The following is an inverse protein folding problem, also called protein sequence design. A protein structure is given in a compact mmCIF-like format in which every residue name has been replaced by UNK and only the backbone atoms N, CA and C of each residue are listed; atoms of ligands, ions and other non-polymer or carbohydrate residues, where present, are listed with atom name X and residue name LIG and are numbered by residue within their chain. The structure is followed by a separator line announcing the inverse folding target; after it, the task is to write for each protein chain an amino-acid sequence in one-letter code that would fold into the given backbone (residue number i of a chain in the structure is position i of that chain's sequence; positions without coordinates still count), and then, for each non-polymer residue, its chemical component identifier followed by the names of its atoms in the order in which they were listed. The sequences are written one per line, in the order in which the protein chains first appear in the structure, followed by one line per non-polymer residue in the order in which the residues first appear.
data_IF_139641848403
#
_entry.id   IF_139641848403
#
_cell.length_a   1.000
_cell.length_b   1.000
_cell.length_c   1.000
_cell.angle_alpha   90.00
_cell.angle_beta   90.00
_cell.angle_gamma   90.00
#
_symmetry.space_group_name_H-M   'P 1'
#
loop_
_entity.id
_entity.type
_entity.pdbx_description
1 polymer ?
#
# COMPACT_ATOMS: atom_id res chain seq x y z
N UNK A 1 25.48 2.81 14.91
CA UNK A 1 25.25 1.79 14.75
C UNK A 1 24.30 1.66 15.27
N UNK A 2 23.27 1.13 15.33
CA UNK A 2 21.78 1.19 16.21
C UNK A 2 21.94 0.02 16.82
N UNK A 3 21.13 0.50 18.11
CA UNK A 3 21.26 -0.48 19.73
C UNK A 3 20.08 -1.55 18.80
N UNK A 4 19.51 -1.21 17.93
CA UNK A 4 17.94 -2.11 17.75
C UNK A 4 18.95 -3.22 17.24
N UNK A 5 19.70 -3.08 16.48
CA UNK A 5 20.41 -4.29 15.48
C UNK A 5 21.09 -5.40 16.20
N UNK A 6 21.92 -4.27 17.27
CA UNK A 6 22.54 -5.34 18.69
C UNK A 6 21.87 -5.89 19.15
N UNK A 7 20.63 -5.53 19.48
CA UNK A 7 19.90 -6.17 20.51
C UNK A 7 19.02 -7.83 19.65
N UNK A 8 18.58 -7.31 18.16
CA UNK A 8 18.11 -7.98 17.50
C UNK A 8 19.54 -9.27 17.19
N UNK A 9 20.72 -9.06 17.25
CA UNK A 9 21.74 -10.06 16.98
C UNK A 9 22.22 -10.57 18.33
N UNK A 10 21.75 -9.97 19.32
CA UNK A 10 22.11 -10.36 20.76
C UNK A 10 20.88 -11.45 21.28
N UNK A 11 19.84 -11.35 20.69
CA UNK A 11 18.19 -11.85 21.06
C UNK A 11 18.63 -13.48 20.21
N UNK A 12 18.98 -13.47 19.21
CA UNK A 12 19.55 -14.64 18.25
C UNK A 12 20.67 -15.31 18.45
N UNK A 13 21.02 -14.55 18.92
CA UNK A 13 22.66 -15.35 19.78
C UNK A 13 22.24 -16.16 21.28
N UNK A 14 20.88 -15.03 21.72
CA UNK A 14 20.74 -16.46 22.62
C UNK A 14 19.51 -17.55 22.59
N UNK A 15 18.64 -17.10 21.56
CA UNK A 15 17.84 -18.22 21.36
C UNK A 15 17.96 -18.65 19.78
N UNK A 16 18.94 -19.28 19.40
CA UNK A 16 19.01 -19.75 18.30
C UNK A 16 17.62 -20.42 17.62
N UNK A 17 17.13 -20.32 16.71
CA UNK A 17 15.84 -21.14 16.13
C UNK A 17 16.42 -22.45 15.64
N UNK A 18 15.22 -23.10 16.21
CA UNK A 18 15.60 -24.77 16.38
C UNK A 18 15.09 -25.38 14.97
N UNK A 19 14.30 -24.48 14.61
CA UNK A 19 13.49 -25.19 13.29
C UNK A 19 14.02 -24.32 11.77
N UNK A 20 13.95 -25.14 10.54
CA UNK A 20 14.25 -24.35 9.27
C UNK A 20 13.37 -23.14 8.97
N UNK A 21 12.06 -23.57 9.43
CA UNK A 21 10.72 -22.56 9.47
C UNK A 21 11.21 -20.64 10.48
N UNK A 22 11.85 -21.24 11.39
CA UNK A 22 12.62 -20.10 12.11
C UNK A 22 13.77 -19.55 11.80
N UNK A 23 14.93 -20.54 10.88
CA UNK A 23 15.91 -20.51 10.74
C UNK A 23 15.49 -18.47 9.52
N UNK A 24 14.91 -19.49 8.34
CA UNK A 24 14.40 -18.77 7.41
C UNK A 24 13.35 -17.49 7.52
N UNK A 25 12.78 -17.28 8.34
CA UNK A 25 12.08 -16.01 9.37
C UNK A 25 13.15 -15.04 9.33
N UNK A 26 14.27 -15.49 10.41
CA UNK A 26 15.35 -14.73 10.40
C UNK A 26 15.88 -14.21 9.64
N UNK A 27 16.46 -15.23 8.35
CA UNK A 27 17.19 -14.83 7.29
C UNK A 27 16.47 -13.18 6.78
N UNK A 28 15.01 -14.07 6.11
CA UNK A 28 14.00 -12.79 5.62
C UNK A 28 14.36 -11.50 6.20
N UNK A 29 14.55 -11.41 7.73
CA UNK A 29 14.79 -10.27 8.32
C UNK A 29 15.64 -9.38 8.83
N UNK A 30 16.98 -10.02 8.26
CA UNK A 30 18.19 -9.38 8.26
C UNK A 30 18.57 -8.26 7.37
N UNK A 31 19.35 -7.55 7.58
CA UNK A 31 20.21 -6.40 6.86
C UNK A 31 20.26 -7.09 5.66
N UNK A 32 19.68 -6.23 4.46
CA UNK A 32 19.82 -6.60 3.29
C UNK A 32 20.65 -5.48 2.28
N UNK A 33 21.64 -5.42 1.57
CA UNK A 33 22.07 -4.30 0.53
C UNK A 33 21.10 -4.17 -0.30
N UNK A 34 20.10 -4.92 -0.43
CA UNK A 34 18.49 -4.63 -1.38
C UNK A 34 17.39 -4.96 -0.44
N UNK A 35 16.75 -3.64 0.16
CA UNK A 35 15.56 -3.79 0.70
C UNK A 35 14.49 -5.13 -0.01
N UNK A 36 13.89 -5.15 0.54
CA UNK A 36 12.59 -6.18 1.04
C UNK A 36 11.35 -5.14 0.20
N UNK A 37 10.75 -5.36 -0.79
CA UNK A 37 9.63 -4.12 -1.32
C UNK A 37 8.67 -3.76 -0.19
N UNK A 38 8.33 -2.62 0.32
CA UNK A 38 7.93 -2.74 0.94
C UNK A 38 6.28 -3.47 1.50
N UNK A 39 6.39 -4.06 2.51
CA UNK A 39 4.60 -4.97 2.50
C UNK A 39 3.42 -4.03 3.32
N UNK A 40 2.52 -4.51 3.01
CA UNK A 40 1.14 -4.04 3.48
C UNK A 40 0.17 -4.05 4.60
N UNK A 41 0.29 -4.26 5.72
CA UNK A 41 -0.74 -4.47 6.29
C UNK A 41 -2.47 -3.94 6.06
N UNK A 42 -3.48 -4.96 5.84
CA UNK A 42 -4.75 -4.15 5.55
C UNK A 42 -5.53 -4.75 7.08
N UNK A 43 -6.37 -3.53 7.45
CA UNK A 43 -6.79 -3.80 9.52
C UNK A 43 -8.01 -3.44 8.73
N UNK A 44 -9.28 -3.91 9.34
CA UNK A 44 -10.22 -3.84 9.11
C UNK A 44 -10.51 -3.17 11.07
N UNK A 45 -11.28 -1.76 11.33
CA UNK A 45 -11.27 -1.66 12.11
C UNK A 45 -12.18 -1.99 13.27
N UNK A 46 -12.86 -1.04 14.46
CA UNK A 46 -14.15 -1.62 15.56
C UNK A 46 -15.16 -1.72 14.72
N UNK A 47 -15.53 -0.84 13.90
CA UNK A 47 -16.93 -1.12 12.83
C UNK A 47 -16.16 -0.66 11.57
N UNK A 48 -17.15 -1.44 10.76
CA UNK A 48 -16.40 -1.11 9.07
C UNK A 48 -17.79 -1.37 8.12
N UNK A 49 -17.94 -0.38 7.52
CA UNK A 49 -19.02 -0.23 6.19
C UNK A 49 -18.87 -1.07 4.93
N UNK A 50 -20.13 -1.76 4.34
CA UNK A 50 -19.50 -2.70 3.37
C UNK A 50 -18.65 -1.98 1.99
N UNK A 51 -18.76 -0.51 2.11
CA UNK A 51 -18.04 0.20 1.09
C UNK A 51 -16.26 0.68 1.50
N UNK A 52 -16.24 0.61 2.91
CA UNK A 52 -14.63 0.12 3.25
C UNK A 52 -14.20 -1.26 3.06
N UNK A 53 -14.80 -2.48 3.23
CA UNK A 53 -14.91 -3.35 3.10
C UNK A 53 -14.10 -4.18 1.67
N UNK A 54 -15.08 -3.15 0.71
CA UNK A 54 -14.98 -3.30 -1.00
C UNK A 54 -13.54 -2.83 -1.20
N UNK A 55 -13.69 -1.46 -1.05
CA UNK A 55 -12.32 -0.40 -0.97
C UNK A 55 -10.79 -1.58 -0.38
N UNK A 56 -10.92 -2.24 0.72
CA UNK A 56 -9.77 -2.71 1.54
C UNK A 56 -9.40 -3.91 0.58
N UNK A 57 -10.29 -4.81 0.58
CA UNK A 57 -10.08 -5.59 -0.67
C UNK A 57 -9.65 -5.63 -1.89
N UNK A 58 -10.26 -4.38 -2.67
CA UNK A 58 -9.62 -4.33 -3.94
C UNK A 58 -8.21 -3.47 -4.00
N UNK A 59 -8.00 -2.50 -2.68
CA UNK A 59 -6.49 -2.93 -2.46
C UNK A 59 -5.97 -3.71 -2.25
N UNK A 60 -6.19 -4.44 -1.61
CA UNK A 60 -5.41 -5.73 -1.04
C UNK A 60 -5.34 -6.72 -2.55
N UNK A 61 -6.41 -6.31 -3.41
CA UNK A 61 -5.82 -6.97 -4.83
C UNK A 61 -4.57 -6.69 -5.30
N UNK A 62 -4.98 -5.40 -5.32
CA UNK A 62 -4.23 -4.94 -6.73
C UNK A 62 -2.38 -4.75 -5.86
N UNK A 63 -2.53 -5.03 -4.25
CA UNK A 63 -1.28 -5.12 -4.02
C UNK A 63 -0.60 -6.31 -3.38
N UNK A 64 -1.59 -7.54 -3.66
CA UNK A 64 -1.70 -8.87 -3.46
C UNK A 64 -0.17 -9.77 -2.50
N UNK A 65 0.50 -9.08 -4.09
CA UNK A 65 2.14 -9.96 -3.76
C UNK A 65 2.55 -8.83 -2.40
N UNK A 66 2.51 -8.11 -1.95
CA UNK A 66 3.28 -7.74 -0.69
C UNK A 66 2.52 -7.29 0.28
N UNK A 67 1.30 -7.29 0.29
CA UNK A 67 0.24 -7.38 1.42
C UNK A 67 -0.66 -8.75 2.29
N UNK A 68 -0.57 -8.18 3.15
CA UNK A 68 -0.92 -8.97 4.78
C UNK A 68 -2.60 -8.61 4.79
N UNK A 69 -3.75 -9.79 4.48
CA UNK A 69 -4.99 -8.89 5.54
C UNK A 69 -5.77 -9.90 6.26
N UNK A 70 -6.20 -8.62 7.38
CA UNK A 70 -6.06 -9.28 8.72
C UNK A 70 -7.49 -9.15 8.68
N UNK A 71 -8.45 -10.73 8.94
CA UNK A 71 -9.53 -10.94 8.15
C UNK A 71 -10.35 -9.95 9.50
N UNK A 72 -10.07 -10.53 10.73
CA UNK A 72 -10.86 -10.01 11.84
C UNK A 72 -10.83 -8.66 12.20
N UNK A 73 -12.40 -8.42 12.81
CA UNK A 73 -12.48 -6.72 13.05
C UNK A 73 -11.37 -6.91 15.10
N UNK A 74 -10.43 -5.13 14.56
CA UNK A 74 -9.59 -4.60 15.42
C UNK A 74 -9.97 -3.66 16.25
N UNK A 75 -10.35 -3.98 17.61
CA UNK A 75 -10.19 -2.75 18.29
C UNK A 75 -8.73 -1.48 18.06
N UNK A 76 -8.65 -0.81 17.26
CA UNK A 76 -7.92 -0.44 16.93
C UNK A 76 -8.14 1.56 16.29
N UNK A 77 -7.85 2.49 17.31
CA UNK A 77 -8.01 3.92 16.93
C UNK A 77 -6.14 4.65 16.40
N UNK A 78 -6.34 4.49 15.40
CA UNK A 78 -4.80 4.99 14.95
C UNK A 78 -4.06 6.08 15.59
N UNK A 79 -5.76 7.16 16.02
CA UNK A 79 -4.70 8.24 16.10
C UNK A 79 -5.33 8.58 17.77
N UNK A 80 -5.94 7.62 19.04
CA UNK A 80 -5.38 7.20 20.29
C UNK A 80 -4.10 6.52 20.70
N UNK A 81 -4.23 5.59 20.24
CA UNK A 81 -3.24 4.01 20.37
C UNK A 81 -2.77 3.57 19.08
N UNK A 82 -1.44 3.45 18.93
CA UNK A 82 -0.74 3.50 17.89
C UNK A 82 0.05 1.74 18.39
N UNK A 83 -0.08 1.72 19.66
CA UNK A 83 0.40 0.29 20.17
C UNK A 83 0.12 -1.15 19.81
N UNK A 84 -1.25 -1.32 19.79
CA UNK A 84 -1.23 -2.50 18.92
C UNK A 84 -0.86 -2.64 17.85
N UNK A 85 -1.04 -1.34 17.03
CA UNK A 85 -0.73 -0.90 14.95
C UNK A 85 0.67 -1.42 15.32
N UNK A 86 1.35 -0.95 15.69
CA UNK A 86 3.05 -1.23 15.52
C UNK A 86 3.68 -2.87 16.24
N UNK A 87 2.66 -3.33 17.27
CA UNK A 87 2.89 -4.60 17.54
C UNK A 87 2.38 -5.43 16.46
N UNK A 88 1.11 -5.20 15.69
CA UNK A 88 0.74 -5.83 14.59
C UNK A 88 1.86 -5.76 13.32
N UNK A 89 1.98 -4.50 13.15
CA UNK A 89 3.17 -4.12 12.27
C UNK A 89 4.49 -5.10 12.52
N UNK A 90 5.37 -5.27 13.40
CA UNK A 90 6.53 -6.19 13.57
C UNK A 90 5.97 -7.60 13.76
N UNK A 91 5.15 -7.70 13.68
CA UNK A 91 4.62 -9.65 13.71
C UNK A 91 4.30 -9.74 12.29
N UNK A 92 3.84 -8.47 11.20
CA UNK A 92 3.36 -9.11 10.23
C UNK A 92 4.99 -8.68 9.16
N UNK A 93 5.53 -8.06 9.58
CA UNK A 93 6.39 -7.64 8.64
C UNK A 93 6.12 -6.68 7.47
N UNK A 94 5.41 -5.45 7.83
CA UNK A 94 4.88 -4.70 7.37
C UNK A 94 4.89 -3.20 7.53
N UNK A 95 5.69 -2.60 6.55
CA UNK A 95 5.61 -1.22 6.59
C UNK A 95 4.87 -0.07 6.52
N UNK A 96 3.94 -0.63 5.74
CA UNK A 96 2.60 0.19 5.20
C UNK A 96 1.47 -0.54 6.08
N UNK A 97 0.57 0.54 6.14
CA UNK A 97 -1.17 -0.26 7.00
C UNK A 97 -2.11 0.72 5.72
N UNK A 98 -3.23 -0.24 5.67
CA UNK A 98 -4.24 0.85 5.69
C UNK A 98 -5.49 -0.12 6.80
N UNK A 99 -6.07 1.06 7.45
CA UNK A 99 -7.04 0.85 8.14
C UNK A 99 -8.61 1.41 7.64
N UNK A 100 -9.52 0.59 7.64
CA UNK A 100 -10.36 1.07 7.60
C UNK A 100 -12.01 1.06 7.97
N UNK A 101 -12.43 1.88 8.48
CA UNK A 101 -13.18 2.34 9.83
C UNK A 101 -14.61 2.98 9.25
N UNK A 102 -15.49 2.70 10.31
CA UNK A 102 -17.11 3.66 9.82
C UNK A 102 -17.54 4.61 10.87
N UNK A 103 -17.80 5.60 11.17
CA UNK A 103 -18.36 6.03 12.17
C UNK A 103 -20.03 6.92 11.64
N UNK A 104 -20.34 7.36 12.45
CA UNK A 104 -21.11 8.73 12.29
C UNK A 104 -20.53 9.28 11.87
N UNK A 105 -19.75 9.81 12.89
CA UNK A 105 -18.64 11.57 12.66
C UNK A 105 -17.73 11.31 11.35
N UNK A 106 -17.47 10.18 11.03
CA UNK A 106 -16.51 9.35 9.94
C UNK A 106 -16.67 8.74 9.21
N UNK A 107 -17.85 9.05 8.36
CA UNK A 107 -18.43 7.79 7.39
C UNK A 107 -17.17 7.32 6.28
N UNK A 108 -17.31 6.06 6.07
CA UNK A 108 -16.27 5.14 5.31
C UNK A 108 -14.87 5.93 5.12
N UNK A 109 -13.86 5.48 6.04
CA UNK A 109 -12.82 6.07 7.00
C UNK A 109 -12.12 5.00 6.32
N UNK A 110 -11.05 5.78 5.86
CA UNK A 110 -9.47 4.94 5.50
C UNK A 110 -8.20 5.70 5.84
N UNK A 111 -7.79 5.38 6.98
CA UNK A 111 -6.16 5.91 7.18
C UNK A 111 -5.15 4.79 6.94
N UNK A 112 -4.50 5.34 6.01
CA UNK A 112 -3.54 5.27 5.51
C UNK A 112 -2.17 5.77 6.45
N UNK A 113 -0.69 4.84 6.44
CA UNK A 113 0.46 5.06 7.29
C UNK A 113 1.68 4.27 7.03
N UNK A 114 2.24 5.06 7.65
CA UNK A 114 3.81 4.10 7.53
C UNK A 114 4.63 3.98 8.56
N UNK A 115 5.42 2.88 8.67
CA UNK A 115 6.08 3.00 9.49
C UNK A 115 7.58 2.62 9.83
N UNK A 116 8.04 3.32 10.40
CA UNK A 116 9.90 2.90 10.47
C UNK A 116 10.21 2.85 11.64
N UNK A 117 10.97 1.94 12.26
CA UNK A 117 11.78 0.94 12.85
C UNK A 117 10.59 0.86 14.21
N UNK A 118 9.63 0.30 13.59
CA UNK A 118 8.60 -0.31 14.11
C UNK A 118 7.49 0.40 14.71
N UNK A 119 7.96 1.66 14.44
CA UNK A 119 6.84 2.91 15.25
C UNK A 119 6.13 3.51 13.82
N UNK A 120 4.85 4.54 14.51
CA UNK A 120 4.73 4.74 13.07
C UNK A 120 5.38 6.03 12.81
N UNK A 121 5.34 6.58 11.67
CA UNK A 121 6.31 7.38 10.93
C UNK A 121 4.91 8.65 10.74
N UNK A 122 3.88 8.27 10.00
CA UNK A 122 3.03 9.24 9.47
C UNK A 122 1.51 8.53 9.37
N UNK A 123 0.22 9.68 9.04
CA UNK A 123 -0.75 9.03 8.59
C UNK A 123 -1.37 9.77 7.81
N UNK A 124 -2.28 9.39 6.99
CA UNK A 124 -3.17 9.99 6.32
C UNK A 124 -4.38 9.72 6.46
N UNK A 125 -5.44 10.62 6.44
CA UNK A 125 -7.03 10.20 6.99
C UNK A 125 -7.74 10.79 5.44
N UNK A 126 -8.65 9.44 4.78
CA UNK A 126 -9.41 10.03 3.55
C UNK A 126 -10.88 9.18 4.25
N UNK A 127 -11.88 10.27 3.86
CA UNK A 127 -12.94 9.63 3.83
C UNK A 127 -13.41 9.69 2.28
N UNK A 128 -14.04 8.29 1.97
CA UNK A 128 -14.09 7.09 0.69
C UNK A 128 -15.86 7.95 0.34
N UNK A 129 -16.33 8.66 -0.82
CA UNK A 129 -17.17 9.66 -1.12
C UNK A 129 -17.90 8.51 -2.09
N UNK A 130 -17.06 8.40 -2.83
CA UNK A 130 -17.62 7.31 -4.39
C UNK A 130 -16.59 6.41 -4.49
N UNK A 131 -16.96 5.39 -4.88
CA UNK A 131 -16.81 3.94 -4.64
C UNK A 131 -16.95 3.03 -6.09
N UNK A 132 -16.15 2.59 -7.22
CA UNK A 132 -16.63 1.48 -8.09
C UNK A 132 -15.97 0.28 -7.42
N UNK A 133 -16.47 -0.87 -7.23
CA UNK A 133 -15.42 -2.14 -7.09
C UNK A 133 -14.72 -2.81 -9.00
N UNK A 134 -13.71 -3.28 -8.01
CA UNK A 134 -13.05 -4.07 -9.87
C UNK A 134 -13.70 -4.73 -9.99
N UNK A 135 -14.73 -5.55 -9.50
CA UNK A 135 -15.50 -6.37 -10.01
C UNK A 135 -16.68 -6.18 -11.10
N UNK A 136 -16.98 -4.70 -10.63
CA UNK A 136 -18.05 -4.20 -11.67
C UNK A 136 -17.45 -3.90 -13.15
N UNK A 137 -16.37 -3.73 -13.05
CA UNK A 137 -15.59 -4.20 -14.85
C UNK A 137 -15.16 -4.97 -14.93
N UNK A 138 -14.84 -5.22 -16.47
CA UNK A 138 -14.21 -6.38 -17.06
C UNK A 138 -13.03 -6.87 -16.83
N UNK A 139 -12.81 -8.36 -16.31
CA UNK A 139 -11.49 -8.74 -16.36
C UNK A 139 -10.39 -8.22 -16.37
N UNK A 140 -9.43 -7.85 -15.66
CA UNK A 140 -8.12 -7.29 -16.25
C UNK A 140 -7.03 -8.18 -16.52
N UNK A 141 -6.57 -7.97 -18.20
CA UNK A 141 -5.54 -9.52 -18.52
C UNK A 141 -4.07 -9.03 -17.87
N UNK A 142 -4.24 -8.36 -16.68
CA UNK A 142 -3.41 -7.82 -15.98
C UNK A 142 -2.30 -8.85 -15.19
N UNK A 143 -0.98 -9.12 -15.63
CA UNK A 143 -0.14 -9.92 -14.71
C UNK A 143 -0.12 -10.01 -13.42
N UNK A 144 -0.04 -11.24 -12.40
CA UNK A 144 -0.01 -10.53 -11.24
C UNK A 144 1.34 -10.28 -10.96
N UNK A 145 1.65 -8.85 -10.47
CA UNK A 145 2.88 -8.72 -10.22
C UNK A 145 3.45 -7.62 -11.16
N UNK A 146 2.75 -7.34 -11.82
CA UNK A 146 3.12 -6.31 -12.78
C UNK A 146 2.98 -5.12 -12.14
N UNK A 147 3.72 -4.07 -11.95
CA UNK A 147 4.31 -3.01 -11.38
C UNK A 147 3.46 -1.69 -11.86
N UNK A 148 2.14 -1.08 -11.39
CA UNK A 148 1.83 -0.01 -12.28
C UNK A 148 2.80 1.31 -12.50
N UNK A 149 2.30 1.83 -13.66
CA UNK A 149 2.51 3.11 -13.68
C UNK A 149 1.80 4.43 -13.24
N UNK A 150 2.20 4.92 -12.59
CA UNK A 150 1.73 6.04 -11.38
C UNK A 150 1.50 7.55 -12.39
N UNK A 151 0.41 7.74 -12.59
CA UNK A 151 0.41 9.25 -13.13
C UNK A 151 -0.17 9.91 -11.97
N UNK A 152 0.26 11.32 -11.63
CA UNK A 152 -0.32 12.79 -10.63
C UNK A 152 -0.65 13.33 -11.71
N UNK A 153 -2.15 14.23 -11.90
CA UNK A 153 -2.75 15.09 -12.37
C UNK A 153 -3.20 15.92 -11.75
N UNK A 154 -2.96 17.49 -11.91
CA UNK A 154 -3.32 18.67 -10.98
C UNK A 154 -2.20 19.44 -10.54
N UNK A 155 -2.26 20.42 -10.03
CA UNK A 155 -1.55 21.65 -9.96
C UNK A 155 -1.18 21.68 -8.50
N UNK A 156 -2.23 21.21 -7.49
CA UNK A 156 -2.08 20.67 -6.05
C UNK A 156 -0.73 19.81 -5.92
N UNK A 157 -0.47 19.18 -6.83
CA UNK A 157 0.98 17.74 -6.38
C UNK A 157 2.42 18.89 -6.64
N UNK A 158 2.66 19.91 -6.91
CA UNK A 158 3.75 20.66 -7.14
C UNK A 158 3.86 21.69 -6.39
N UNK A 159 2.56 22.29 -5.45
CA UNK A 159 2.18 23.38 -5.04
C UNK A 159 2.68 23.51 -3.35
N UNK A 160 1.77 22.22 -2.72
CA UNK A 160 1.69 22.17 -1.82
C UNK A 160 2.36 21.25 -1.17
N UNK A 161 3.00 21.45 0.71
CA UNK A 161 3.82 20.50 1.35
C UNK A 161 3.08 18.93 1.56
N UNK A 162 1.99 19.26 1.89
CA UNK A 162 0.63 18.31 2.89
C UNK A 162 0.50 17.43 0.89
N UNK A 163 0.09 18.04 -0.03
CA UNK A 163 0.25 17.18 -0.98
C UNK A 163 1.15 16.09 -1.55
N UNK A 164 2.39 16.86 -1.53
CA UNK A 164 3.79 15.99 -1.46
C UNK A 164 3.90 14.83 -0.99
N UNK A 165 3.89 14.87 0.67
CA UNK A 165 3.61 14.12 1.43
C UNK A 165 2.51 12.36 0.69
N UNK A 166 1.14 13.31 0.46
CA UNK A 166 0.54 12.04 -0.36
C UNK A 166 0.92 11.63 -1.47
N UNK A 167 1.61 12.28 -1.93
CA UNK A 167 1.88 11.92 -3.50
C UNK A 167 3.21 10.79 -3.31
N UNK A 168 4.13 11.37 -2.32
CA UNK A 168 5.15 10.36 -1.36
C UNK A 168 4.43 8.66 -1.15
N UNK A 169 3.61 9.38 -0.18
CA UNK A 169 2.65 8.00 0.11
C UNK A 169 2.25 7.01 -0.64
N UNK A 170 2.06 7.41 -2.00
CA UNK A 170 1.02 6.57 -2.55
C UNK A 170 2.36 6.29 -3.67
N UNK A 171 3.36 6.84 -4.14
CA UNK A 171 4.77 5.97 -4.33
C UNK A 171 5.15 5.17 -3.39
N UNK A 172 5.41 5.05 -2.47
CA UNK A 172 5.64 3.65 -1.57
C UNK A 172 4.55 3.21 -1.60
N UNK A 173 3.12 3.35 -1.65
CA UNK A 173 1.91 2.26 -1.72
C UNK A 173 2.28 1.44 -2.99
N UNK A 174 2.29 2.10 -4.07
CA UNK A 174 2.27 1.32 -5.33
C UNK A 174 3.36 0.55 -6.21
N UNK A 175 4.66 1.61 -5.27
CA UNK A 175 6.04 1.36 -6.43
C UNK A 175 7.05 1.46 -5.66
N UNK A 176 7.71 0.24 -4.92
CA UNK A 176 8.82 -0.22 -4.47
C UNK A 176 10.09 0.51 -4.84
N UNK A 177 10.46 0.38 -6.29
CA UNK A 177 11.52 1.21 -6.76
C UNK A 177 11.42 2.10 -7.53
N UNK A 178 11.93 3.11 -7.44
CA UNK A 178 12.27 4.25 -8.55
C UNK A 178 13.20 3.57 -9.67
N UNK A 179 12.12 3.82 -11.39
CA UNK A 179 12.85 3.32 -13.16
C UNK A 179 13.17 4.21 -13.26
N UNK A 180 14.51 4.39 -14.01
CA UNK A 180 14.90 5.23 -14.52
C UNK A 180 14.55 5.36 -16.09
N UNK A 181 13.95 3.93 -16.56
CA UNK A 181 13.18 3.77 -18.26
C UNK A 181 12.51 2.78 -18.01
N UNK A 182 11.21 3.42 -18.64
CA UNK A 182 10.31 1.90 -19.10
C UNK A 182 10.43 1.56 -20.38
N UNK A 183 9.79 -0.03 -20.37
CA UNK A 183 9.35 -0.59 -21.70
C UNK A 183 7.95 -0.54 -22.03
N UNK A 184 7.76 0.61 -22.62
CA UNK A 184 6.10 0.83 -23.23
C UNK A 184 5.41 -0.55 -23.52
N UNK A 185 6.38 -1.33 -23.97
CA UNK A 185 5.73 -2.81 -24.29
C UNK A 185 5.41 -3.79 -23.52
N UNK A 186 5.76 -3.36 -22.40
CA UNK A 186 5.59 -4.12 -20.96
C UNK A 186 4.89 -3.01 -19.73
N UNK A 187 4.40 -2.26 -20.32
CA UNK A 187 3.45 -1.09 -19.70
C UNK A 187 1.87 -2.12 -20.00
N UNK A 188 1.34 -2.60 -18.63
CA UNK A 188 0.22 -3.54 -18.51
C UNK A 188 -0.92 -2.67 -18.15
N UNK A 189 -0.64 -1.45 -16.80
CA UNK A 189 -2.02 -1.19 -16.96
C UNK A 189 -1.08 -0.16 -15.86
N UNK A 190 -1.83 1.04 -15.44
CA UNK A 190 -1.58 2.98 -14.96
C UNK A 190 -2.53 3.06 -14.15
N UNK A 191 -1.93 3.68 -12.74
CA UNK A 191 -2.74 4.49 -11.80
C UNK A 191 -2.63 5.98 -11.37
N UNK A 192 -3.72 6.37 -12.40
CA UNK A 192 -3.76 7.66 -12.40
C UNK A 192 -4.52 8.58 -11.14
N UNK A 193 -3.73 9.14 -10.41
CA UNK A 193 -4.34 9.58 -8.79
C UNK A 193 -3.87 11.10 -9.55
N UNK A 194 -5.26 11.77 -9.33
CA UNK A 194 -6.17 12.96 -9.45
C UNK A 194 -6.48 14.11 -8.46
N UNK A 195 -5.59 15.33 -8.20
CA UNK A 195 -5.87 16.21 -7.27
C UNK A 195 -7.18 17.49 -7.88
N UNK A 196 -8.18 16.86 -7.40
CA UNK A 196 -9.16 18.14 -7.62
C UNK A 196 -9.92 18.59 -6.70
N UNK A 197 -10.09 19.94 -6.20
CA UNK A 197 -10.73 20.87 -5.19
C UNK A 197 -9.58 20.01 -4.00
N UNK A 198 -10.35 19.66 -2.70
CA UNK A 198 -9.71 18.82 -1.66
C UNK A 198 -10.31 17.13 -1.80
N UNK A 199 -10.61 16.30 -2.90
CA UNK A 199 -10.47 15.38 -3.45
C UNK A 199 -9.25 14.67 -4.53
N UNK A 200 -8.98 13.46 -3.50
CA UNK A 200 -7.95 12.50 -4.23
C UNK A 200 -9.17 11.57 -5.00
N UNK A 201 -9.11 11.34 -6.52
CA UNK A 201 -9.36 10.39 -7.26
C UNK A 201 -8.22 9.44 -7.89
N UNK A 202 -8.55 8.22 -7.45
CA UNK A 202 -7.62 7.09 -7.76
C UNK A 202 -8.48 6.01 -8.68
N UNK A 203 -7.92 6.19 -9.97
CA UNK A 203 -8.24 5.22 -10.96
C UNK A 203 -7.17 4.04 -11.98
N UNK A 204 -7.88 3.29 -11.61
CA UNK A 204 -6.88 1.79 -12.40
C UNK A 204 -7.32 2.03 -13.91
N UNK A 205 -6.05 1.68 -15.09
CA UNK A 205 -6.88 1.63 -16.30
C UNK A 205 -5.86 0.53 -17.08
N UNK A 206 -6.26 -0.74 -17.78
CA UNK A 206 -5.35 -1.44 -18.45
C UNK A 206 -5.08 -0.59 -19.68
N UNK A 207 -3.54 -1.34 -20.09
CA UNK A 207 -3.28 0.02 -21.48
C UNK A 207 -3.42 -1.50 -22.40
N UNK A 208 -3.07 -0.94 -23.44
CA UNK A 208 -3.92 -2.05 -24.63
C UNK A 208 -2.88 -1.24 -25.62
N UNK A 209 -2.07 -1.77 -26.27
CA UNK A 209 -1.35 -1.19 -27.59
C UNK A 209 -1.44 -1.95 -28.69
N UNK A 210 -2.14 -1.57 -29.45
CA UNK A 210 -2.60 -2.00 -30.70
C UNK A 210 -1.79 -1.45 -32.05
N UNK A 211 -0.92 -2.35 -32.62
CA UNK A 211 -0.49 -1.89 -33.75
C UNK A 211 -1.37 -1.46 -34.61
N UNK A 212 -1.22 0.05 -35.12
CA UNK A 212 -2.21 0.58 -35.85
C UNK A 212 -0.79 1.17 -37.12
N UNK A 213 -0.90 0.79 -37.94
CA UNK A 213 0.36 1.20 -39.04
C UNK A 213 1.11 2.21 -39.51
N UNK A 214 0.39 3.05 -38.32
CA UNK A 214 1.48 4.77 -37.87
C UNK A 214 1.71 5.09 -36.66
N UNK A 215 0.49 4.66 -35.58
CA UNK A 215 0.10 5.29 -34.53
C UNK A 215 -0.40 3.92 -33.44
N UNK A 216 0.63 3.61 -32.26
CA UNK A 216 -0.27 3.53 -30.84
C UNK A 216 -1.72 4.17 -29.92
N UNK A 217 -2.53 3.56 -29.84
CA UNK A 217 -3.55 4.18 -29.42
C UNK A 217 -4.16 3.51 -27.95
N UNK A 218 -3.80 4.08 -26.70
CA UNK A 218 -4.23 4.09 -25.16
C UNK A 218 -6.02 4.37 -25.31
N UNK A 219 -6.85 2.60 -25.10
CA UNK A 219 -8.18 2.94 -24.83
C UNK A 219 -8.46 2.62 -23.61
N UNK A 220 -9.33 4.23 -23.18
CA UNK A 220 -9.54 3.57 -21.65
C UNK A 220 -10.60 2.15 -21.57
N UNK A 221 -10.62 1.37 -20.56
CA UNK A 221 -11.31 0.41 -20.08
C UNK A 221 -13.10 0.66 -20.37
#
# INVERSE_FOLDING_TARGET
MDTTTEQLALEAKVNPPKTRAGKKFLEDRSPKLLENDKKTMFVKGPSSSGIVNDVLHDLYKIRRQHAVMMNKTNQILPFEDVGKLEYMSRKADASLFVIGSHSKKRPHNLVFGRMYDAHVLDMIEFGVTEFKKLSDFKPSKVALGSKPCLLFNGDKWEAESDWGLIQNYFCDFFCTTAINSINLQGLEYVISISAAEDMVYLRSYEVTMKKSGQFSTIQKP
#
